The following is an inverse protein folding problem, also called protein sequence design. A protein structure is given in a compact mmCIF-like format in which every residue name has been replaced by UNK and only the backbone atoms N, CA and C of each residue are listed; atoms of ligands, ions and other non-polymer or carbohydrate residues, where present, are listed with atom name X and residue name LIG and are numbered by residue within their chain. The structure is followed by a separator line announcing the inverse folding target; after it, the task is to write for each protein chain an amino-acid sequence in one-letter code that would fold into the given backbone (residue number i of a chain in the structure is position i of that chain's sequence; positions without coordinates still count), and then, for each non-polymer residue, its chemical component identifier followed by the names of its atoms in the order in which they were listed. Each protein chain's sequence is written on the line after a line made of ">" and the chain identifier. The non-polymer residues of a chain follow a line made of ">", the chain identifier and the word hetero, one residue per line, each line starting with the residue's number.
data_IF_379133142245
#
_entry.id   IF_379133142245
#
_cell.length_a   1.000
_cell.length_b   1.000
_cell.length_c   1.000
_cell.angle_alpha   90.00
_cell.angle_beta   90.00
_cell.angle_gamma   90.00
#
_symmetry.space_group_name_H-M   'P 1'
#
loop_
_entity.id
_entity.type
_entity.pdbx_description
1 polymer ?
#
# COMPACT_ATOMS: atom_id res chain seq x y z
N UNK A 1 -16.50 60.28 -17.88
CA UNK A 1 -16.56 60.65 -19.31
C UNK A 1 -16.06 59.02 -20.14
N UNK A 2 -17.47 58.99 -20.18
CA UNK A 2 -18.40 57.63 -20.19
C UNK A 2 -19.12 57.87 -22.03
N UNK A 3 -18.53 57.95 -22.88
CA UNK A 3 -19.05 57.75 -24.18
C UNK A 3 -18.29 57.36 -25.20
N UNK A 4 -18.20 55.92 -25.46
CA UNK A 4 -17.22 55.21 -26.14
C UNK A 4 -17.99 53.22 -26.68
N UNK A 5 -18.47 53.66 -25.84
CA UNK A 5 -19.07 51.84 -25.72
C UNK A 5 -20.67 51.37 -26.59
N UNK A 6 -20.87 52.79 -27.72
CA UNK A 6 -22.60 52.07 -28.12
C UNK A 6 -22.36 51.49 -29.27
N UNK A 7 -21.17 51.37 -29.92
CA UNK A 7 -20.71 50.65 -31.01
C UNK A 7 -20.62 49.02 -30.99
N UNK A 8 -20.56 48.45 -30.35
CA UNK A 8 -20.32 46.91 -30.00
C UNK A 8 -21.04 46.37 -30.34
N UNK A 9 -20.75 45.70 -31.79
CA UNK A 9 -22.02 44.47 -32.03
C UNK A 9 -21.99 42.95 -30.89
N UNK A 10 -22.17 43.38 -29.79
CA UNK A 10 -22.05 42.40 -28.54
C UNK A 10 -23.28 41.53 -28.80
N UNK A 11 -24.51 41.43 -29.36
CA UNK A 11 -25.33 40.36 -29.58
C UNK A 11 -25.51 39.98 -31.31
N UNK A 12 -25.77 38.88 -30.94
CA UNK A 12 -26.06 37.96 -32.40
C UNK A 12 -27.32 38.71 -32.51
N UNK A 13 -28.32 38.90 -32.22
CA UNK A 13 -29.59 39.89 -32.31
C UNK A 13 -28.88 41.42 -33.31
N UNK A 14 -28.19 42.05 -32.24
CA UNK A 14 -27.63 43.31 -33.42
C UNK A 14 -26.89 43.41 -34.49
N UNK A 15 -26.31 41.60 -34.57
CA UNK A 15 -25.78 41.87 -35.68
C UNK A 15 -26.66 41.23 -36.87
N UNK A 16 -27.40 40.55 -36.73
CA UNK A 16 -28.72 40.27 -37.23
C UNK A 16 -29.41 40.94 -38.01
N UNK A 17 -30.03 41.98 -36.87
CA UNK A 17 -30.50 43.38 -37.14
C UNK A 17 -30.05 44.33 -38.22
N UNK A 18 -28.90 44.59 -37.83
CA UNK A 18 -28.21 45.51 -38.86
C UNK A 18 -28.02 44.97 -40.19
N UNK A 19 -27.93 43.30 -40.61
CA UNK A 19 -27.09 42.78 -41.91
C UNK A 19 -28.60 42.95 -42.40
N UNK A 20 -29.91 42.59 -41.54
CA UNK A 20 -31.11 43.04 -42.36
C UNK A 20 -31.40 44.04 -42.58
N UNK A 21 -31.18 45.15 -41.95
CA UNK A 21 -31.93 46.32 -42.11
C UNK A 21 -31.03 47.07 -43.47
N UNK A 22 -29.84 46.67 -43.05
CA UNK A 22 -28.47 47.47 -43.96
C UNK A 22 -28.98 46.42 -45.13
N UNK A 23 -29.63 45.10 -45.55
CA UNK A 23 -30.02 44.39 -46.51
C UNK A 23 -31.35 45.32 -47.21
N UNK A 24 -32.14 45.41 -46.19
CA UNK A 24 -33.66 46.33 -46.59
C UNK A 24 -32.98 47.47 -47.28
N UNK A 25 -32.32 48.14 -46.92
CA UNK A 25 -31.93 49.70 -47.39
C UNK A 25 -31.33 49.67 -48.97
N UNK A 26 -30.22 48.25 -48.85
CA UNK A 26 -29.36 48.78 -50.32
C UNK A 26 -30.76 48.44 -51.35
N UNK A 27 -31.38 47.21 -50.91
CA UNK A 27 -32.41 46.60 -52.07
C UNK A 27 -33.57 47.96 -52.43
N UNK A 28 -34.07 49.06 -51.55
CA UNK A 28 -34.92 49.74 -51.98
C UNK A 28 -34.00 51.11 -52.20
N UNK A 29 -32.93 51.08 -52.27
CA UNK A 29 -31.91 51.96 -52.42
C UNK A 29 -31.18 51.57 -54.29
N UNK A 30 -31.36 49.99 -54.70
CA UNK A 30 -31.22 49.89 -56.04
C UNK A 30 -31.92 49.75 -56.49
N UNK A 31 -33.20 49.14 -55.99
CA UNK A 31 -34.63 49.59 -56.51
C UNK A 31 -35.04 51.38 -57.29
N UNK A 32 -34.99 52.14 -56.43
CA UNK A 32 -34.67 53.65 -56.81
C UNK A 32 -33.92 54.09 -57.75
N UNK A 33 -32.48 53.23 -57.76
CA UNK A 33 -31.38 53.87 -58.76
C UNK A 33 -31.70 53.16 -60.11
N UNK A 34 -32.62 52.01 -59.72
CA UNK A 34 -32.73 51.24 -61.22
C UNK A 34 -34.06 51.79 -62.10
N UNK A 35 -35.29 52.71 -61.48
CA UNK A 35 -35.79 53.19 -61.85
C UNK A 35 -36.08 54.62 -62.16
N UNK A 36 -34.44 55.00 -62.00
CA UNK A 36 -34.28 56.91 -62.19
C UNK A 36 -33.18 56.97 -63.11
N UNK A 37 -32.10 55.67 -63.25
CA UNK A 37 -31.58 55.41 -64.66
C UNK A 37 -31.78 55.41 -66.12
N UNK A 38 -31.61 56.51 -67.13
CA UNK A 38 -32.28 56.74 -68.21
C UNK A 38 -31.56 56.10 -69.09
N UNK A 39 -31.81 54.47 -68.96
CA UNK A 39 -31.43 53.14 -69.75
C UNK A 39 -32.68 52.41 -70.43
N UNK A 40 -32.43 51.64 -71.15
CA UNK A 40 -33.84 50.92 -71.69
C UNK A 40 -34.31 49.86 -70.33
N UNK A 41 -35.71 49.83 -70.88
CA UNK A 41 -36.03 49.04 -69.25
C UNK A 41 -35.43 48.03 -69.04
N UNK A 42 -35.24 47.03 -70.37
CA UNK A 42 -34.55 45.64 -70.09
C UNK A 42 -34.07 45.22 -69.66
N UNK A 43 -32.70 46.41 -70.27
CA UNK A 43 -31.01 46.33 -69.43
C UNK A 43 -31.31 46.94 -67.99
N UNK A 44 -32.50 48.10 -67.60
CA UNK A 44 -32.20 48.67 -66.09
C UNK A 44 -32.22 47.08 -65.25
N UNK A 45 -33.54 46.33 -65.81
CA UNK A 45 -34.30 45.17 -64.62
C UNK A 45 -33.19 43.89 -65.04
N UNK A 46 -32.61 43.54 -66.13
CA UNK A 46 -31.74 42.58 -65.94
C UNK A 46 -30.33 43.25 -64.52
N UNK A 47 -29.95 44.30 -64.97
CA UNK A 47 -28.90 45.08 -64.15
C UNK A 47 -29.16 44.81 -62.46
N UNK A 48 -30.81 45.22 -62.30
CA UNK A 48 -31.12 45.02 -61.19
C UNK A 48 -31.46 43.60 -60.42
N UNK A 49 -32.04 42.62 -61.55
CA UNK A 49 -31.98 41.39 -61.02
C UNK A 49 -30.55 40.72 -60.81
N UNK A 50 -29.01 41.07 -61.39
CA UNK A 50 -27.84 41.07 -60.96
C UNK A 50 -27.11 41.05 -59.78
N UNK A 51 -27.74 42.53 -59.31
CA UNK A 51 -27.76 43.23 -58.47
C UNK A 51 -28.29 42.43 -57.44
N UNK A 52 -29.54 41.98 -57.02
CA UNK A 52 -29.93 41.06 -56.00
C UNK A 52 -29.43 39.96 -55.92
N UNK A 53 -29.43 39.03 -57.01
CA UNK A 53 -28.51 37.69 -56.40
C UNK A 53 -27.18 37.95 -55.98
N UNK A 54 -26.60 39.01 -56.80
CA UNK A 54 -24.98 39.39 -55.93
C UNK A 54 -25.39 39.22 -54.35
N UNK A 55 -26.23 40.69 -54.03
CA UNK A 55 -26.54 40.90 -52.82
C UNK A 55 -27.12 39.43 -51.80
N UNK A 56 -27.90 38.32 -52.22
CA UNK A 56 -28.35 37.31 -51.86
C UNK A 56 -27.27 36.63 -51.68
N UNK A 57 -26.09 36.57 -52.46
CA UNK A 57 -24.94 35.81 -52.52
C UNK A 57 -23.90 36.27 -51.35
N UNK A 58 -23.68 37.73 -50.98
CA UNK A 58 -23.26 38.18 -50.39
C UNK A 58 -23.54 37.95 -48.39
N UNK A 59 -25.25 38.26 -48.44
CA UNK A 59 -25.96 37.80 -47.33
C UNK A 59 -25.99 36.57 -46.70
N UNK A 60 -25.85 35.38 -47.50
CA UNK A 60 -25.43 34.05 -47.16
C UNK A 60 -24.18 33.75 -46.89
N UNK A 61 -23.42 34.10 -47.68
CA UNK A 61 -21.72 34.27 -47.05
C UNK A 61 -21.67 34.93 -45.67
N UNK A 62 -22.13 36.07 -45.77
CA UNK A 62 -22.07 36.53 -44.17
C UNK A 62 -22.47 35.94 -43.15
N UNK A 63 -24.06 35.04 -43.32
CA UNK A 63 -24.78 34.27 -42.32
C UNK A 63 -23.90 33.22 -42.34
N UNK A 64 -23.14 32.74 -43.14
CA UNK A 64 -22.84 31.59 -43.17
C UNK A 64 -21.46 31.83 -42.53
N UNK A 65 -20.93 32.61 -42.53
CA UNK A 65 -19.26 33.08 -41.62
C UNK A 65 -19.45 33.47 -39.85
N UNK A 66 -20.41 34.66 -39.62
CA UNK A 66 -20.68 34.69 -38.43
C UNK A 66 -21.86 33.47 -37.70
N UNK A 67 -22.91 33.09 -38.25
CA UNK A 67 -23.49 32.47 -37.70
C UNK A 67 -23.42 30.80 -37.77
N UNK A 68 -23.49 29.81 -38.93
CA UNK A 68 -23.50 28.84 -39.03
C UNK A 68 -21.82 28.32 -38.59
N UNK A 69 -20.88 28.91 -39.22
CA UNK A 69 -19.64 28.33 -38.43
C UNK A 69 -19.60 28.50 -37.06
N UNK A 70 -19.77 29.13 -36.62
CA UNK A 70 -19.70 29.12 -34.75
C UNK A 70 -20.48 28.36 -34.34
N UNK A 71 -21.75 27.93 -34.29
CA UNK A 71 -22.57 26.92 -34.22
C UNK A 71 -22.11 25.72 -34.39
N UNK A 72 -21.64 25.28 -35.39
CA UNK A 72 -20.98 23.99 -36.27
C UNK A 72 -19.97 23.45 -35.19
N UNK A 73 -19.16 24.63 -34.90
CA UNK A 73 -17.88 24.33 -34.09
C UNK A 73 -18.34 24.03 -32.68
N UNK A 74 -19.45 24.91 -31.99
CA UNK A 74 -19.39 24.81 -30.74
C UNK A 74 -19.87 23.17 -30.35
N UNK A 75 -21.01 23.10 -31.46
CA UNK A 75 -21.73 21.78 -31.39
C UNK A 75 -20.75 20.34 -31.68
N UNK A 76 -19.63 20.71 -32.34
CA UNK A 76 -18.34 19.72 -32.48
C UNK A 76 -17.59 19.43 -31.23
N UNK A 77 -17.61 20.41 -30.60
CA UNK A 77 -17.12 20.77 -29.21
C UNK A 77 -18.00 20.12 -28.57
N UNK A 78 -18.98 20.05 -28.38
CA UNK A 78 -20.32 19.00 -27.56
C UNK A 78 -19.99 18.24 -27.87
N UNK A 79 -19.57 17.30 -29.24
CA UNK A 79 -19.85 16.31 -29.57
C UNK A 79 -18.78 15.11 -29.03
N UNK A 80 -17.65 15.97 -29.09
CA UNK A 80 -15.81 15.58 -28.35
C UNK A 80 -16.36 15.10 -26.75
N UNK A 81 -16.60 16.69 -25.97
CA UNK A 81 -17.25 16.25 -25.09
C UNK A 81 -18.29 15.00 -24.39
N UNK A 82 -18.69 14.83 -25.19
CA UNK A 82 -20.07 13.85 -24.52
C UNK A 82 -19.52 12.11 -25.25
N UNK A 83 -18.12 12.12 -25.98
CA UNK A 83 -17.65 11.30 -25.97
C UNK A 83 -16.86 10.96 -25.09
N UNK A 84 -16.31 11.97 -24.04
CA UNK A 84 -15.17 12.06 -22.98
C UNK A 84 -13.88 12.45 -23.57
N UNK A 85 -13.87 13.18 -24.84
CA UNK A 85 -12.56 13.93 -25.44
C UNK A 85 -12.53 15.49 -24.92
N UNK A 86 -12.26 15.79 -23.60
CA UNK A 86 -11.80 17.22 -23.81
C UNK A 86 -10.67 17.66 -24.21
N UNK A 87 -9.94 16.92 -25.10
CA UNK A 87 -8.69 17.06 -25.74
C UNK A 87 -8.11 18.87 -26.59
N UNK A 88 -9.55 19.28 -27.21
CA UNK A 88 -9.64 20.29 -27.96
C UNK A 88 -11.01 21.92 -26.98
N UNK A 89 -10.12 22.43 -26.74
CA UNK A 89 -11.19 23.55 -26.25
C UNK A 89 -11.78 23.96 -27.74
N UNK A 90 -12.90 24.79 -27.28
CA UNK A 90 -13.88 25.95 -28.14
C UNK A 90 -12.73 27.09 -28.65
N UNK A 91 -12.46 27.10 -29.29
CA UNK A 91 -11.51 28.12 -29.73
C UNK A 91 -12.39 29.42 -30.53
N UNK A 92 -13.82 29.47 -30.26
CA UNK A 92 -14.36 30.97 -30.26
C UNK A 92 -13.99 31.48 -29.41
N UNK A 93 -13.47 33.11 -29.78
CA UNK A 93 -12.91 34.45 -29.10
C UNK A 93 -13.79 35.44 -29.63
N UNK A 94 -15.34 34.88 -29.70
CA UNK A 94 -16.11 36.41 -30.10
C UNK A 94 -16.84 36.65 -28.66
N UNK A 95 -16.94 38.28 -28.57
CA UNK A 95 -17.40 39.08 -27.95
C UNK A 95 -19.13 38.97 -27.78
N UNK A 96 -19.60 37.79 -28.21
CA UNK A 96 -21.17 37.65 -28.37
C UNK A 96 -21.35 36.66 -27.78
N UNK A 97 -22.68 36.24 -27.46
CA UNK A 97 -23.56 35.07 -26.91
C UNK A 97 -22.33 33.85 -27.35
N UNK A 98 -21.93 33.63 -28.29
CA UNK A 98 -20.66 32.68 -28.65
C UNK A 98 -19.91 32.26 -28.35
N UNK A 99 -19.32 33.45 -27.86
CA UNK A 99 -18.12 33.55 -27.27
C UNK A 99 -18.74 33.44 -25.56
N UNK A 100 -19.72 33.69 -24.97
CA UNK A 100 -19.68 33.34 -23.55
C UNK A 100 -20.22 31.91 -23.57
N UNK A 101 -21.09 31.10 -24.44
CA UNK A 101 -21.39 29.48 -24.53
C UNK A 101 -20.20 29.05 -24.52
N UNK A 102 -19.04 29.14 -25.67
CA UNK A 102 -17.87 28.61 -25.63
C UNK A 102 -16.61 28.85 -24.29
N UNK A 103 -16.52 29.77 -23.32
CA UNK A 103 -16.20 29.45 -22.08
C UNK A 103 -17.24 28.84 -21.30
N UNK A 104 -18.22 28.53 -21.19
CA UNK A 104 -19.30 27.71 -19.97
C UNK A 104 -18.94 26.30 -20.59
N UNK A 105 -18.64 26.26 -22.07
CA UNK A 105 -18.25 24.62 -22.37
C UNK A 105 -17.04 24.60 -22.07
N UNK A 106 -16.09 25.23 -22.07
CA UNK A 106 -14.81 25.32 -21.71
C UNK A 106 -14.77 24.43 -19.87
N UNK A 107 -14.91 25.53 -19.77
CA UNK A 107 -14.91 25.41 -18.06
C UNK A 107 -16.34 24.43 -17.56
N UNK A 108 -17.15 23.77 -18.56
CA UNK A 108 -17.75 22.42 -18.23
C UNK A 108 -17.24 21.41 -18.80
N UNK A 109 -16.25 21.36 -19.69
CA UNK A 109 -14.90 20.35 -19.93
C UNK A 109 -14.22 20.35 -19.16
N UNK A 110 -13.59 21.47 -18.60
CA UNK A 110 -12.35 21.46 -17.53
C UNK A 110 -13.00 20.39 -16.39
N UNK A 111 -13.88 21.01 -15.58
CA UNK A 111 -14.59 20.79 -14.91
C UNK A 111 -15.02 19.14 -14.64
N UNK A 112 -15.20 18.49 -15.78
CA UNK A 112 -15.54 17.03 -16.06
C UNK A 112 -14.16 16.52 -16.01
N UNK A 113 -13.13 16.90 -16.86
CA UNK A 113 -12.00 16.56 -16.65
C UNK A 113 -11.24 15.99 -15.52
N UNK A 114 -11.59 17.12 -14.96
CA UNK A 114 -10.96 16.92 -13.00
C UNK A 114 -11.89 15.76 -12.25
N UNK A 115 -13.19 15.99 -12.24
CA UNK A 115 -13.74 15.13 -11.87
C UNK A 115 -13.67 13.92 -12.50
N UNK A 116 -13.62 13.45 -13.47
CA UNK A 116 -13.08 12.23 -13.88
C UNK A 116 -11.70 11.46 -13.42
N UNK A 117 -10.83 12.55 -13.43
CA UNK A 117 -9.40 11.79 -12.79
C UNK A 117 -9.07 11.73 -11.65
N UNK A 118 -10.25 12.87 -10.41
CA UNK A 118 -10.38 12.10 -8.74
C UNK A 118 -10.97 11.05 -8.92
N UNK A 119 -11.94 10.89 -9.73
CA UNK A 119 -12.76 9.45 -9.33
C UNK A 119 -12.19 8.16 -9.80
N UNK A 120 -11.35 8.94 -10.69
CA UNK A 120 -9.97 7.41 -11.36
C UNK A 120 -8.91 7.29 -10.45
N UNK A 121 -8.45 8.30 -9.52
CA UNK A 121 -7.90 8.03 -8.67
C UNK A 121 -8.27 7.78 -7.69
N UNK A 122 -9.38 7.70 -6.98
CA UNK A 122 -10.38 7.10 -5.71
C UNK A 122 -10.26 5.91 -6.03
N UNK A 123 -10.87 5.56 -7.14
CA UNK A 123 -11.09 4.26 -7.21
C UNK A 123 -9.93 3.30 -7.74
N UNK A 124 -8.48 3.44 -8.21
CA UNK A 124 -7.34 2.75 -7.64
C UNK A 124 -7.17 3.09 -6.58
N UNK A 125 -6.87 3.81 -5.73
CA UNK A 125 -6.80 3.37 -4.35
C UNK A 125 -7.60 2.80 -3.66
N UNK A 126 -8.82 2.63 -3.81
CA UNK A 126 -9.88 1.99 -3.46
C UNK A 126 -9.83 0.29 -3.52
N UNK A 127 -9.39 0.04 -5.04
CA UNK A 127 -9.21 -1.00 -5.57
C UNK A 127 -8.05 -1.65 -4.56
N UNK A 128 -6.87 -0.72 -3.71
CA UNK A 128 -5.76 -1.15 -3.51
C UNK A 128 -6.12 -1.45 -1.69
N UNK A 129 -6.99 -0.78 -1.50
CA UNK A 129 -7.25 -0.93 0.28
C UNK A 129 -8.40 -1.91 -0.12
N UNK A 130 -9.29 -2.36 -1.06
CA UNK A 130 -9.71 -3.81 -0.40
C UNK A 130 -8.86 -4.80 -0.69
N UNK A 131 -7.37 -4.93 -1.79
CA UNK A 131 -6.71 -6.15 -1.68
C UNK A 131 -6.10 -6.17 -1.08
N UNK A 132 -5.44 -4.92 0.28
CA UNK A 132 -4.89 -5.02 1.57
C UNK A 132 -5.86 -5.33 2.44
N UNK A 133 -6.90 -5.37 2.52
CA UNK A 133 -8.30 -6.01 3.36
C UNK A 133 -8.20 -7.09 3.33
N UNK A 134 -8.83 -7.57 2.12
CA UNK A 134 -8.49 -9.49 1.77
C UNK A 134 -6.80 -9.91 2.14
N UNK A 135 -5.97 -9.54 1.88
CA UNK A 135 -4.47 -10.15 2.05
C UNK A 135 -4.64 -9.88 3.99
N UNK A 136 -4.74 -9.04 4.59
CA UNK A 136 -4.78 -9.21 5.89
C UNK A 136 -6.32 -9.80 6.78
N UNK A 137 -7.29 -10.45 5.75
CA UNK A 137 -8.37 -11.13 6.38
C UNK A 137 -7.75 -12.39 6.23
N UNK A 138 -6.87 -13.26 5.08
CA UNK A 138 -6.37 -14.18 4.99
C UNK A 138 -5.58 -14.44 5.96
N UNK A 139 -4.51 -13.60 6.10
CA UNK A 139 -3.54 -14.05 7.55
C UNK A 139 -4.14 -14.37 8.60
N UNK A 140 -5.36 -13.68 9.25
CA UNK A 140 -6.14 -13.80 10.15
C UNK A 140 -6.56 -15.12 10.29
N UNK A 141 -7.27 -15.41 8.65
CA UNK A 141 -7.78 -16.47 8.29
C UNK A 141 -7.07 -17.57 9.19
N UNK A 142 -5.62 -18.00 8.35
CA UNK A 142 -4.95 -18.30 8.75
C UNK A 142 -3.90 -18.60 10.03
N UNK A 143 -3.98 -17.80 10.31
CA UNK A 143 -3.67 -17.81 12.26
C UNK A 143 -4.61 -18.32 13.12
N UNK A 144 -6.28 -18.24 12.60
CA UNK A 144 -7.11 -19.16 13.59
C UNK A 144 -6.90 -20.17 13.19
N UNK A 145 -6.87 -20.93 11.89
CA UNK A 145 -7.01 -21.86 11.77
C UNK A 145 -5.51 -23.23 12.40
N UNK A 146 -4.59 -22.43 11.73
CA UNK A 146 -3.67 -22.58 12.95
C UNK A 146 -3.30 -22.96 14.10
N UNK A 147 -3.99 -22.03 14.96
CA UNK A 147 -4.51 -21.91 16.11
C UNK A 147 -5.20 -22.91 16.65
N UNK A 148 -6.22 -23.39 15.77
CA UNK A 148 -7.53 -24.18 16.25
C UNK A 148 -6.62 -25.61 16.76
N UNK A 149 -5.43 -26.24 15.31
CA UNK A 149 -4.78 -27.03 15.22
C UNK A 149 -3.77 -27.10 15.84
N UNK A 150 -3.00 -26.23 16.81
CA UNK A 150 -2.04 -26.32 17.63
C UNK A 150 -2.50 -26.61 18.70
N UNK A 151 -4.32 -26.27 19.16
CA UNK A 151 -5.07 -26.37 20.35
C UNK A 151 -5.11 -27.54 20.58
N UNK A 152 -5.85 -28.31 19.23
CA UNK A 152 -6.70 -29.65 19.20
C UNK A 152 -5.83 -30.85 19.83
N UNK A 153 -4.43 -30.65 19.32
CA UNK A 153 -3.52 -31.90 19.38
C UNK A 153 -3.09 -31.93 21.09
N UNK A 154 -2.62 -31.01 21.74
CA UNK A 154 -2.65 -31.02 23.37
C UNK A 154 -3.86 -31.00 23.86
N UNK A 155 -5.03 -30.75 23.27
CA UNK A 155 -6.47 -31.13 24.25
C UNK A 155 -6.56 -32.68 23.93
N UNK A 156 -6.54 -32.92 22.76
CA UNK A 156 -6.82 -34.35 22.64
C UNK A 156 -5.82 -35.56 23.74
N UNK A 157 -4.39 -34.71 23.87
CA UNK A 157 -3.74 -35.23 24.62
C UNK A 157 -4.63 -35.82 25.90
N UNK A 158 -4.53 -34.53 26.69
CA UNK A 158 -5.29 -34.26 27.75
C UNK A 158 -6.44 -35.23 28.44
N UNK A 159 -7.31 -34.97 26.97
CA UNK A 159 -8.20 -36.30 27.12
C UNK A 159 -8.11 -37.38 27.56
N UNK A 160 -7.21 -37.55 26.84
CA UNK A 160 -6.65 -39.17 26.46
C UNK A 160 -6.41 -39.80 27.97
N UNK A 161 -5.43 -38.91 28.18
CA UNK A 161 -4.91 -39.34 29.61
C UNK A 161 -5.87 -39.16 30.61
N UNK A 162 -6.52 -38.16 30.87
CA UNK A 162 -7.59 -37.85 32.01
C UNK A 162 -8.84 -39.12 31.73
N UNK A 163 -8.97 -39.35 30.46
CA UNK A 163 -9.74 -40.65 30.61
C UNK A 163 -9.24 -42.15 31.00
N UNK A 164 -7.84 -42.28 30.66
CA UNK A 164 -7.31 -43.29 31.15
C UNK A 164 -6.79 -43.38 32.59
N UNK A 165 -7.16 -42.34 33.33
CA UNK A 165 -6.66 -41.94 34.72
C UNK A 165 -8.11 -42.43 35.28
N UNK A 166 -9.26 -42.69 34.45
CA UNK A 166 -10.56 -42.83 35.36
C UNK A 166 -10.63 -44.12 35.75
N UNK A 167 -9.59 -45.39 34.72
CA UNK A 167 -9.83 -46.52 34.76
C UNK A 167 -8.38 -47.56 35.58
N UNK A 168 -7.27 -46.35 35.59
CA UNK A 168 -6.49 -47.29 35.96
C UNK A 168 -5.82 -47.41 37.58
N UNK A 169 -5.41 -48.38 38.06
CA UNK A 169 -4.93 -48.78 39.49
C UNK A 169 -3.90 -48.44 39.82
N UNK A 170 -2.92 -48.21 38.93
CA UNK A 170 -1.37 -48.48 39.48
C UNK A 170 -1.07 -47.15 39.39
N UNK A 171 -0.77 -46.41 40.87
CA UNK A 171 -0.22 -45.25 41.06
C UNK A 171 0.68 -44.35 40.56
N UNK A 172 1.96 -45.08 39.90
CA UNK A 172 3.11 -45.15 39.63
C UNK A 172 2.45 -44.35 38.07
N UNK A 173 1.52 -45.01 37.40
CA UNK A 173 0.69 -44.84 36.28
C UNK A 173 -0.01 -43.68 36.59
N UNK A 174 -1.09 -43.38 37.19
CA UNK A 174 -1.44 -42.39 37.98
C UNK A 174 -0.69 -40.79 37.91
N UNK A 175 0.21 -40.79 38.61
CA UNK A 175 1.32 -39.88 38.36
C UNK A 175 1.85 -39.59 37.04
N UNK A 176 2.30 -40.16 36.36
CA UNK A 176 2.59 -40.05 35.12
C UNK A 176 1.34 -39.43 34.15
N UNK A 177 0.21 -40.17 34.16
CA UNK A 177 -0.76 -39.48 33.41
C UNK A 177 -1.13 -37.42 33.72
N UNK A 178 -1.28 -37.62 34.98
CA UNK A 178 -1.06 -36.40 35.50
C UNK A 178 0.11 -35.45 35.56
N UNK A 179 1.17 -36.11 35.40
CA UNK A 179 2.45 -34.92 35.17
C UNK A 179 2.09 -34.85 33.10
N UNK A 180 1.59 -35.58 32.34
CA UNK A 180 1.33 -35.74 30.93
C UNK A 180 0.51 -34.18 31.01
N UNK A 181 -0.84 -34.60 31.82
CA UNK A 181 -1.66 -33.28 31.65
C UNK A 181 -1.43 -31.79 31.91
N UNK A 182 -0.54 -32.15 33.12
CA UNK A 182 0.02 -30.86 33.97
C UNK A 182 1.04 -30.04 32.74
N UNK A 183 1.85 -30.60 31.83
CA UNK A 183 3.13 -30.29 31.05
C UNK A 183 1.72 -30.11 29.83
N UNK A 184 0.63 -30.62 29.26
CA UNK A 184 -0.06 -30.02 27.92
C UNK A 184 -0.64 -29.30 28.53
N UNK A 185 -0.69 -28.48 29.42
CA UNK A 185 -1.51 -27.58 30.25
C UNK A 185 -0.80 -26.34 29.76
N UNK A 186 0.44 -26.36 30.53
CA UNK A 186 1.56 -25.42 30.62
C UNK A 186 1.69 -25.00 29.26
N UNK A 187 1.67 -26.07 28.50
CA UNK A 187 2.77 -26.06 27.05
C UNK A 187 1.07 -24.63 26.14
N UNK A 188 -0.07 -25.21 26.61
CA UNK A 188 -1.49 -24.32 26.30
C UNK A 188 -1.22 -23.09 26.55
N UNK A 189 -1.33 -22.96 27.81
CA UNK A 189 -0.69 -21.64 28.19
C UNK A 189 0.01 -20.45 27.73
N UNK A 190 1.21 -21.37 27.61
CA UNK A 190 2.23 -20.58 27.68
C UNK A 190 2.28 -20.65 25.99
N UNK A 191 1.81 -21.26 24.89
CA UNK A 191 1.25 -20.82 23.74
C UNK A 191 0.34 -19.92 23.16
N UNK A 192 -0.50 -19.59 24.36
CA UNK A 192 -1.83 -18.55 24.52
C UNK A 192 -1.25 -17.00 24.80
N UNK A 193 -0.20 -17.11 26.01
CA UNK A 193 0.53 -16.00 26.22
C UNK A 193 1.67 -15.57 25.42
N UNK A 194 2.28 -16.20 24.74
CA UNK A 194 3.23 -15.93 23.50
C UNK A 194 2.41 -15.28 22.35
N UNK A 195 0.64 -15.95 21.80
CA UNK A 195 0.25 -14.91 20.93
C UNK A 195 -0.25 -13.94 21.49
N UNK A 196 -0.75 -13.77 22.15
CA UNK A 196 -1.51 -12.29 22.85
C UNK A 196 -0.51 -11.16 23.11
N UNK A 197 0.99 -11.55 23.36
CA UNK A 197 2.28 -10.53 23.37
C UNK A 197 2.22 -10.45 22.43
N UNK A 198 2.83 -11.37 21.40
CA UNK A 198 3.06 -11.42 19.92
C UNK A 198 1.74 -10.16 19.10
N UNK A 199 0.49 -10.48 19.57
CA UNK A 199 -0.52 -9.42 18.85
C UNK A 199 -0.57 -7.88 19.96
N UNK A 200 -0.15 -7.73 20.97
CA UNK A 200 0.50 -6.87 21.59
C UNK A 200 1.17 -6.02 20.61
N UNK A 201 2.42 -6.99 20.50
CA UNK A 201 3.85 -6.01 20.06
C UNK A 201 2.94 -5.58 18.56
N UNK A 202 2.14 -6.07 17.75
CA UNK A 202 1.66 -6.12 16.60
C UNK A 202 0.99 -4.85 16.65
N UNK A 203 0.24 -4.43 17.19
CA UNK A 203 -1.00 -3.85 17.08
C UNK A 203 -0.58 -2.27 17.63
N UNK A 204 0.98 -2.42 18.14
CA UNK A 204 1.69 -1.38 19.34
C UNK A 204 0.88 -0.41 20.16
N UNK A 205 0.29 -1.83 21.07
CA UNK A 205 -0.47 -1.60 22.00
C UNK A 205 0.65 -1.40 23.31
N UNK A 206 1.91 -2.36 22.90
CA UNK A 206 3.33 -2.48 23.86
C UNK A 206 3.93 -1.34 23.81
N UNK A 207 4.34 -0.48 24.93
CA UNK A 207 5.17 0.87 24.30
C UNK A 207 6.79 0.30 24.57
N UNK A 208 8.11 0.46 23.60
CA UNK A 208 9.06 0.02 24.21
C UNK A 208 9.86 0.79 24.98
N UNK A 209 10.10 0.37 26.32
CA UNK A 209 11.05 0.78 27.30
C UNK A 209 12.57 0.89 27.08
N UNK A 210 13.13 1.56 26.55
CA UNK A 210 15.07 1.53 26.23
C UNK A 210 15.45 1.74 27.63
N UNK A 211 16.01 0.94 27.91
CA UNK A 211 17.26 1.13 29.26
C UNK A 211 18.46 0.99 29.15
N UNK A 212 19.55 1.90 29.58
CA UNK A 212 21.15 1.82 29.14
C UNK A 212 21.80 0.30 30.12
N UNK A 213 22.30 -0.54 29.43
CA UNK A 213 22.53 -1.52 30.22
C UNK A 213 24.19 -1.97 29.29
N UNK A 214 25.19 -3.19 30.02
CA UNK A 214 25.75 -3.68 29.34
C UNK A 214 25.43 -5.06 28.49
N UNK A 215 25.47 -4.82 27.23
CA UNK A 215 25.25 -5.80 26.68
C UNK A 215 25.81 -7.80 27.06
N UNK A 216 27.27 -7.58 26.91
CA UNK A 216 28.04 -8.19 27.34
C UNK A 216 27.75 -9.78 28.28
N UNK A 217 27.41 -8.67 29.76
CA UNK A 217 27.08 -9.21 31.16
C UNK A 217 25.38 -9.67 30.73
N UNK A 218 24.72 -8.60 30.23
CA UNK A 218 23.25 -9.78 29.87
C UNK A 218 23.57 -11.11 28.77
N UNK A 219 23.91 -10.67 27.79
CA UNK A 219 23.99 -12.04 27.01
C UNK A 219 24.66 -13.18 28.09
N UNK A 220 25.54 -13.24 28.61
CA UNK A 220 26.62 -13.81 30.11
C UNK A 220 25.48 -14.52 30.46
N UNK A 221 24.55 -13.69 31.20
CA UNK A 221 23.17 -13.98 32.17
C UNK A 221 22.39 -14.92 31.82
N UNK A 222 21.96 -14.68 30.24
CA UNK A 222 20.73 -15.37 29.53
C UNK A 222 20.69 -16.36 28.95
N UNK A 223 22.53 -16.80 28.31
CA UNK A 223 22.82 -18.00 27.48
C UNK A 223 23.09 -18.56 29.40
N UNK A 224 24.25 -18.10 29.71
CA UNK A 224 23.95 -19.53 31.27
C UNK A 224 22.50 -20.03 31.45
N UNK A 225 21.59 -19.52 31.89
CA UNK A 225 20.28 -19.46 32.40
C UNK A 225 19.74 -20.80 31.18
N UNK A 226 20.25 -20.36 29.78
CA UNK A 226 19.51 -21.37 28.88
C UNK A 226 20.52 -22.45 28.88
N UNK A 227 21.81 -22.77 28.66
CA UNK A 227 22.71 -23.52 28.42
C UNK A 227 23.47 -24.10 29.01
N UNK A 228 23.62 -23.83 30.67
CA UNK A 228 24.70 -24.19 31.49
C UNK A 228 23.83 -25.60 32.26
N UNK A 229 22.49 -25.28 32.62
CA UNK A 229 21.48 -26.69 33.28
C UNK A 229 21.00 -27.86 32.11
N UNK A 230 21.88 -27.94 31.15
CA UNK A 230 21.14 -29.60 30.17
C UNK A 230 21.97 -30.63 30.80
N UNK A 231 21.56 -31.35 31.24
CA UNK A 231 21.94 -32.48 31.95
C UNK A 231 22.62 -33.49 30.83
N UNK A 232 22.07 -33.40 29.30
CA UNK A 232 22.49 -34.23 28.52
C UNK A 232 23.06 -33.57 27.23
N UNK A 233 23.91 -32.10 27.49
CA UNK A 233 23.77 -31.54 26.63
C UNK A 233 24.91 -32.36 25.53
N UNK A 234 24.13 -32.77 24.16
CA UNK A 234 25.38 -33.70 22.91
C UNK A 234 25.66 -32.50 22.04
N UNK A 235 26.32 -31.22 22.38
CA UNK A 235 26.59 -30.38 21.66
C UNK A 235 27.44 -29.66 22.30
N UNK A 236 28.80 -29.19 21.19
CA UNK A 236 29.75 -28.46 22.41
C UNK A 236 29.31 -26.41 21.79
N UNK A 237 29.37 -26.39 23.33
CA UNK A 237 29.45 -24.49 23.21
C UNK A 237 30.71 -23.56 23.23
N UNK A 238 30.43 -22.91 22.35
CA UNK A 238 31.55 -21.80 21.76
C UNK A 238 31.35 -20.39 22.44
N UNK A 239 32.11 -19.60 22.56
CA UNK A 239 31.53 -17.83 23.24
C UNK A 239 32.93 -17.22 22.26
N UNK A 240 32.26 -16.34 21.54
CA UNK A 240 33.20 -15.64 21.62
C UNK A 240 32.71 -14.01 21.59
N UNK A 241 33.05 -13.60 22.75
CA UNK A 241 32.77 -12.26 23.58
C UNK A 241 33.93 -11.76 23.82
N UNK A 242 33.42 -10.05 23.82
CA UNK A 242 34.75 -8.95 23.89
C UNK A 242 34.50 -9.35 25.47
N UNK A 243 35.98 -9.51 26.23
CA UNK A 243 36.13 -9.04 27.40
C UNK A 243 35.56 -7.71 28.41
N UNK A 244 35.80 -6.86 27.12
CA UNK A 244 34.60 -4.89 28.07
C UNK A 244 33.77 -5.50 28.19
N UNK A 245 33.17 -4.32 28.75
CA UNK A 245 31.56 -3.73 28.75
C UNK A 245 31.51 -3.31 27.56
N UNK A 246 30.36 -2.97 27.29
CA UNK A 246 30.00 -2.88 25.65
C UNK A 246 27.85 -2.49 25.82
N UNK A 247 27.83 -1.13 26.28
CA UNK A 247 26.44 -0.35 26.98
C UNK A 247 25.96 -0.52 24.93
N UNK A 248 25.00 -0.94 25.46
CA UNK A 248 23.42 -0.55 24.62
C UNK A 248 22.53 0.15 25.06
N UNK A 249 21.42 0.94 24.22
CA UNK A 249 20.23 1.36 24.70
C UNK A 249 18.99 1.26 23.87
N UNK A 250 18.39 0.09 24.70
CA UNK A 250 17.48 -0.80 24.09
C UNK A 250 16.70 -1.37 25.37
N UNK A 251 15.40 -1.97 24.87
CA UNK A 251 14.35 -2.76 25.52
C UNK A 251 15.02 -3.82 26.19
N UNK A 252 15.85 -3.74 27.19
CA UNK A 252 16.12 -4.97 27.92
C UNK A 252 15.70 -6.51 28.22
N UNK A 253 13.68 -6.21 28.36
CA UNK A 253 13.22 -7.43 28.54
C UNK A 253 12.85 -7.73 27.46
N UNK A 254 12.35 -7.07 26.16
CA UNK A 254 12.45 -7.57 24.37
C UNK A 254 13.62 -7.98 24.42
N UNK A 255 14.69 -7.58 24.32
CA UNK A 255 15.75 -7.88 24.40
C UNK A 255 16.34 -9.52 24.85
N UNK A 256 15.71 -9.53 25.80
CA UNK A 256 15.77 -10.90 26.78
C UNK A 256 14.94 -11.87 25.84
N UNK A 257 13.41 -12.04 25.39
CA UNK A 257 12.80 -12.42 25.00
C UNK A 257 13.51 -12.99 23.26
N UNK A 258 13.84 -12.33 22.46
CA UNK A 258 14.95 -12.03 21.05
C UNK A 258 15.91 -12.96 21.62
N UNK A 259 16.69 -13.38 22.77
CA UNK A 259 17.96 -13.77 23.07
C UNK A 259 17.46 -15.40 23.56
N UNK A 260 15.97 -15.12 24.40
CA UNK A 260 15.68 -16.27 25.03
C UNK A 260 15.11 -17.64 23.25
N UNK A 261 14.22 -16.80 22.55
CA UNK A 261 14.09 -17.55 21.47
C UNK A 261 14.72 -17.91 20.58
N UNK A 262 15.91 -17.50 20.44
CA UNK A 262 16.72 -17.57 19.30
C UNK A 262 18.32 -18.67 19.97
N UNK A 263 18.28 -18.78 21.13
CA UNK A 263 19.19 -19.64 21.54
C UNK A 263 18.85 -21.20 21.96
N UNK A 264 16.95 -20.64 22.46
CA UNK A 264 16.47 -22.26 22.15
C UNK A 264 16.20 -22.90 20.88
N UNK A 265 15.69 -22.12 19.83
CA UNK A 265 15.84 -22.10 18.13
C UNK A 265 17.50 -23.18 17.73
N UNK A 266 18.38 -22.00 18.39
CA UNK A 266 19.71 -23.17 18.14
C UNK A 266 19.74 -24.41 18.70
N UNK A 267 19.89 -24.12 19.78
CA UNK A 267 19.90 -25.75 20.97
C UNK A 267 18.98 -26.89 20.48
N UNK A 268 17.85 -26.37 19.81
CA UNK A 268 16.80 -27.00 18.97
C UNK A 268 17.13 -27.86 17.65
N UNK A 269 17.83 -26.79 17.06
CA UNK A 269 18.38 -27.66 15.63
C UNK A 269 19.86 -27.95 15.66
N UNK A 270 20.65 -27.87 16.58
CA UNK A 270 22.00 -28.55 16.87
C UNK A 270 21.78 -29.80 16.73
N UNK A 271 22.86 -30.51 15.60
CA UNK A 271 22.52 -31.43 15.98
C UNK A 271 23.49 -32.41 16.29
N UNK A 272 23.14 -33.71 17.09
CA UNK A 272 23.96 -34.26 18.26
C UNK A 272 25.38 -34.21 18.29
N UNK A 273 26.45 -34.17 18.23
CA UNK A 273 28.24 -33.57 18.68
C UNK A 273 28.49 -32.21 17.83
N UNK A 274 27.50 -31.73 17.57
CA UNK A 274 27.50 -30.25 16.84
C UNK A 274 27.81 -29.47 17.66
N UNK A 275 28.34 -27.80 16.61
CA UNK A 275 29.04 -27.12 17.68
C UNK A 275 27.90 -25.71 17.48
N UNK A 276 27.51 -25.23 18.47
CA UNK A 276 26.55 -24.16 19.05
C UNK A 276 27.56 -22.72 19.24
N UNK A 277 27.61 -21.57 18.62
CA UNK A 277 28.46 -20.77 18.94
C UNK A 277 28.17 -19.39 18.91
N UNK A 278 28.02 -18.60 19.90
CA UNK A 278 27.77 -17.07 20.59
C UNK A 278 28.54 -16.52 20.00
N UNK A 279 28.57 -15.12 19.16
CA UNK A 279 29.30 -14.24 19.19
C UNK A 279 28.77 -13.26 19.18
N UNK A 280 29.47 -11.94 19.93
CA UNK A 280 29.30 -10.46 20.14
C UNK A 280 30.79 -9.99 18.90
N UNK A 281 30.41 -9.49 18.44
CA UNK A 281 31.46 -8.36 17.60
C UNK A 281 31.00 -6.96 17.15
N UNK A 282 31.85 -6.16 17.94
CA UNK A 282 31.72 -4.83 18.09
C UNK A 282 32.36 -4.00 16.85
N UNK A 283 31.76 -2.98 16.33
CA UNK A 283 32.72 -2.39 15.23
C UNK A 283 31.90 -1.03 15.43
N UNK A 284 32.89 -0.03 14.76
CA UNK A 284 32.30 1.28 15.24
C UNK A 284 31.15 1.95 15.71
N UNK A 285 30.42 1.87 16.40
CA UNK A 285 28.87 2.03 16.87
C UNK A 285 28.32 1.32 16.76
N UNK A 286 28.58 0.00 16.42
CA UNK A 286 27.71 -0.90 16.51
C UNK A 286 27.96 -2.46 16.77
N UNK A 287 26.67 -3.07 17.30
CA UNK A 287 27.49 -3.97 18.11
C UNK A 287 26.74 -5.45 17.13
N UNK A 288 27.17 -6.11 16.56
CA UNK A 288 26.55 -7.48 16.13
C UNK A 288 26.56 -8.65 17.08
N UNK A 289 25.55 -8.87 16.68
CA UNK A 289 25.03 -10.43 17.39
C UNK A 289 25.13 -11.56 16.75
N UNK A 290 25.89 -12.78 16.66
CA UNK A 290 25.39 -13.93 16.29
C UNK A 290 25.32 -14.94 16.15
N UNK A 291 24.24 -16.30 16.42
CA UNK A 291 24.32 -17.12 16.72
C UNK A 291 24.05 -18.44 15.71
N UNK A 292 25.02 -19.25 15.82
CA UNK A 292 25.43 -20.33 14.77
C UNK A 292 24.90 -21.73 16.08
N UNK A 293 24.22 -22.46 14.71
CA UNK A 293 24.15 -23.90 15.01
C UNK A 293 24.74 -24.78 14.05
N UNK A 294 25.39 -25.80 14.46
CA UNK A 294 25.78 -26.82 13.18
C UNK A 294 24.81 -27.76 13.21
N UNK A 295 24.35 -27.96 11.90
CA UNK A 295 23.00 -28.70 11.73
C UNK A 295 22.90 -28.32 10.02
N UNK A 296 21.01 -29.11 9.79
CA UNK A 296 20.76 -28.99 8.53
C UNK A 296 20.25 -27.56 8.22
N UNK A 297 21.03 -27.33 7.04
CA UNK A 297 20.21 -26.25 6.19
C UNK A 297 19.40 -25.62 5.75
N UNK A 298 18.77 -24.42 6.22
CA UNK A 298 17.15 -23.96 5.75
C UNK A 298 17.59 -24.13 4.23
N UNK A 299 16.34 -24.42 3.57
CA UNK A 299 16.00 -24.75 2.23
C UNK A 299 16.19 -22.93 1.56
N UNK A 300 16.39 -22.44 0.81
CA UNK A 300 16.82 -20.86 0.03
C UNK A 300 15.50 -19.93 0.08
N UNK A 301 14.63 -20.87 -0.43
CA UNK A 301 12.99 -20.57 -0.70
C UNK A 301 12.04 -20.14 0.82
N UNK A 302 12.48 -21.18 1.95
CA UNK A 302 12.25 -21.05 3.07
C UNK A 302 12.78 -19.51 3.95
N UNK A 303 13.97 -19.10 3.54
CA UNK A 303 14.92 -17.87 4.19
C UNK A 303 14.09 -16.72 4.96
N UNK A 304 12.64 -16.67 4.03
CA UNK A 304 12.03 -15.82 4.14
C UNK A 304 11.27 -15.95 5.12
N UNK A 305 10.50 -17.27 4.93
CA UNK A 305 9.44 -17.88 5.81
C UNK A 305 9.48 -18.20 7.06
N UNK A 306 10.89 -18.52 7.64
CA UNK A 306 11.14 -18.80 8.54
C UNK A 306 10.64 -17.99 9.91
N UNK A 307 10.13 -16.37 9.57
CA UNK A 307 10.16 -15.29 10.06
C UNK A 307 8.63 -14.95 10.56
N UNK A 308 7.65 -15.76 9.56
CA UNK A 308 6.74 -15.72 9.66
C UNK A 308 5.59 -16.39 10.58
N UNK A 309 4.54 -16.21 11.25
CA UNK A 309 3.97 -16.85 12.54
C UNK A 309 3.64 -18.52 11.90
N UNK A 310 3.77 -19.22 12.96
CA UNK A 310 3.57 -20.53 12.96
C UNK A 310 4.25 -21.67 12.07
N UNK A 311 5.18 -20.95 10.94
CA UNK A 311 6.14 -21.33 10.51
C UNK A 311 6.80 -22.25 10.71
N UNK A 312 6.68 -23.69 10.18
CA UNK A 312 7.58 -24.95 10.69
C UNK A 312 7.97 -25.73 9.10
N UNK A 313 9.49 -26.10 9.31
CA UNK A 313 9.86 -26.97 8.13
C UNK A 313 8.96 -28.55 8.39
N UNK A 314 8.37 -28.65 7.15
CA UNK A 314 7.85 -30.22 7.91
C UNK A 314 8.60 -31.46 7.97
N UNK A 315 10.04 -31.36 7.98
CA UNK A 315 10.26 -32.32 8.15
C UNK A 315 11.32 -32.32 9.62
N UNK A 316 10.88 -30.74 10.31
CA UNK A 316 11.46 -30.63 12.20
C UNK A 316 11.03 -31.81 12.82
N UNK A 317 11.88 -32.68 13.02
CA UNK A 317 11.68 -33.58 14.47
C UNK A 317 11.18 -32.66 15.54
N UNK A 318 11.50 -31.56 15.89
CA UNK A 318 11.12 -30.59 17.00
C UNK A 318 9.93 -30.12 16.90
N UNK A 319 9.14 -30.19 18.43
CA UNK A 319 7.80 -29.85 18.02
C UNK A 319 7.91 -28.22 18.90
N UNK A 320 7.82 -27.31 18.34
CA UNK A 320 7.42 -25.93 19.02
C UNK A 320 6.24 -25.50 18.32
N UNK A 321 6.04 -24.09 18.72
CA UNK A 321 5.05 -23.03 18.18
C UNK A 321 5.09 -22.64 17.07
N UNK A 322 5.93 -22.59 16.48
CA UNK A 322 6.36 -21.91 15.45
C UNK A 322 6.24 -19.79 15.31
N UNK A 323 6.20 -19.55 16.82
CA UNK A 323 5.69 -18.22 16.98
C UNK A 323 7.25 -17.63 17.33
N UNK A 324 8.35 -18.12 17.77
CA UNK A 324 9.72 -17.75 18.59
C UNK A 324 10.05 -16.78 17.47
N UNK A 325 10.64 -17.35 16.29
CA UNK A 325 11.45 -16.24 15.18
C UNK A 325 10.49 -15.26 14.53
N UNK A 326 8.96 -15.27 15.03
CA UNK A 326 8.13 -14.58 14.58
C UNK A 326 8.02 -13.32 15.51
N UNK A 327 8.21 -13.50 17.06
CA UNK A 327 8.31 -12.67 17.97
C UNK A 327 9.70 -11.90 17.94
N UNK A 328 10.36 -12.60 17.48
CA UNK A 328 12.27 -12.19 17.11
C UNK A 328 12.15 -11.30 15.93
N UNK A 329 11.48 -11.06 14.86
CA UNK A 329 11.36 -10.38 13.69
C UNK A 329 10.53 -9.14 14.39
N UNK A 330 9.78 -9.39 14.82
CA UNK A 330 8.37 -8.15 15.78
C UNK A 330 9.09 -7.15 16.43
N UNK A 331 9.77 -7.89 17.43
CA UNK A 331 10.67 -7.44 18.20
C UNK A 331 11.77 -6.39 17.72
N UNK A 332 12.53 -6.68 17.25
CA UNK A 332 13.86 -6.12 16.67
C UNK A 332 13.54 -4.91 15.12
N UNK A 333 12.55 -5.38 14.50
CA UNK A 333 11.75 -4.58 14.07
C UNK A 333 10.89 -3.28 14.28
N UNK A 334 10.24 -3.37 15.19
CA UNK A 334 9.74 -2.30 16.46
C UNK A 334 11.26 -1.53 16.98
N UNK A 335 12.00 -1.94 17.05
CA UNK A 335 12.96 -1.14 17.58
C UNK A 335 14.22 -0.91 16.87
N UNK A 336 13.84 -0.64 15.02
CA UNK A 336 13.90 -0.26 14.08
C UNK A 336 15.87 -0.87 13.52
N UNK A 337 15.89 -2.67 13.76
CA UNK A 337 17.80 -2.82 14.22
C UNK A 337 17.28 -4.52 13.01
N UNK A 338 18.63 -4.03 12.76
CA UNK A 338 18.52 -4.67 11.17
C UNK A 338 19.39 -6.39 12.17
N UNK A 339 18.71 -7.34 11.22
CA UNK A 339 18.47 -8.72 11.29
C UNK A 339 18.43 -9.88 10.43
N UNK A 340 18.91 -10.66 10.50
CA UNK A 340 18.90 -12.12 9.42
C UNK A 340 19.08 -13.25 10.07
N UNK A 341 18.93 -13.87 8.61
CA UNK A 341 19.57 -15.69 8.87
C UNK A 341 20.57 -15.62 7.74
N UNK A 342 21.69 -16.41 8.19
CA UNK A 342 22.04 -17.35 7.00
C UNK A 342 22.49 -18.84 7.07
N UNK A 343 22.71 -19.26 5.51
CA UNK A 343 23.32 -20.67 5.94
C UNK A 343 24.40 -20.36 5.72
N UNK A 344 25.29 -21.15 6.68
CA UNK A 344 26.49 -21.57 6.59
C UNK A 344 27.02 -22.61 5.88
N UNK A 345 28.21 -23.47 5.55
CA UNK A 345 28.50 -24.83 5.04
C UNK A 345 27.86 -25.87 5.78
N UNK A 346 27.72 -25.77 7.20
CA UNK A 346 27.54 -26.92 8.11
C UNK A 346 26.45 -27.06 8.80
N UNK A 347 25.43 -25.53 8.47
CA UNK A 347 24.98 -24.76 9.99
C UNK A 347 24.20 -23.82 9.00
N UNK A 348 23.45 -23.12 10.02
CA UNK A 348 22.46 -21.93 10.12
C UNK A 348 22.95 -20.59 10.99
N UNK A 349 23.30 -19.49 10.72
CA UNK A 349 23.45 -18.81 11.86
C UNK A 349 22.15 -16.96 11.75
N UNK A 350 22.10 -17.09 12.51
CA UNK A 350 21.02 -16.14 13.18
C UNK A 350 21.73 -14.78 13.37
N UNK A 351 21.42 -13.82 13.21
CA UNK A 351 22.00 -12.08 13.48
C UNK A 351 21.45 -11.74 13.90
N UNK A 352 21.73 -9.99 14.58
CA UNK A 352 21.06 -8.89 14.21
C UNK A 352 22.17 -7.75 14.84
N UNK A 353 21.97 -6.60 14.65
CA UNK A 353 22.77 -5.37 15.05
C UNK A 353 22.18 -4.52 15.96
N UNK A 354 22.68 -3.69 16.99
CA UNK A 354 22.71 -2.52 18.24
C UNK A 354 23.31 -1.83 17.79
N UNK A 355 22.97 -0.52 17.62
CA UNK A 355 23.48 0.58 18.24
C UNK A 355 24.13 0.29 19.47
N UNK A 356 25.81 0.68 19.31
CA UNK A 356 26.34 0.96 20.85
C UNK A 356 26.54 2.31 20.83
N UNK A 357 26.53 2.41 22.57
CA UNK A 357 26.86 3.46 23.11
C UNK A 357 27.61 3.97 23.71
N UNK A 358 28.78 4.66 23.26
CA UNK A 358 29.96 4.63 24.36
C UNK A 358 29.68 5.89 25.41
#
# INVERSE_FOLDING_TARGET
>A
MKIKDNFTFRTIRKKILMVSKLAGILLILSYILSTKLEIEPDISLALWFAFVIAFVLVVDFLMGHFISKPISKLNQTARKMAKLDFSAPSAITTNDEFGELAVSLNTMADNLQQTLAKLEAVNIRLVKDVEQERRLLAERKELVDHLSHEMKTPLGVIRAYAEGLQDETDEAKKQKYSEIIITETERMSGLITTLLDLSALETGATQLVPERFDFVEFLETVAGRLLIDVPDANFELHYELPEHKIYVHTDKARMEQVLDNLIVNAKKNVQPGGALKLSLLEQPGVLHFSIYNQGPTIPQENLSKIWTKFYRDSNSKYSGSGLGLAIVAQVLSMQELYFGVKNCSDGVEFYFSIPSVS
#
